data_IF_401744682043
#
_entry.id   IF_401744682043
#
_cell.length_a   1.000
_cell.length_b   1.000
_cell.length_c   1.000
_cell.angle_alpha   90.00
_cell.angle_beta   90.00
_cell.angle_gamma   90.00
#
_symmetry.space_group_name_H-M   'P 1'
#
loop_
_entity.id
_entity.type
_entity.pdbx_description
1 polymer ?
#
# COMPACT_ATOMS: atom_id res chain seq x y z
N UNK A 1 -24.28 10.37 -28.43
CA UNK A 1 -23.18 11.18 -27.61
C UNK A 1 -21.83 10.23 -28.11
N UNK A 2 -20.73 10.80 -28.52
CA UNK A 2 -19.54 10.48 -28.21
C UNK A 2 -19.15 10.13 -26.86
N UNK A 3 -18.97 9.09 -25.84
CA UNK A 3 -18.41 8.85 -25.36
C UNK A 3 -16.64 9.27 -25.33
N UNK A 4 -16.07 9.72 -24.15
CA UNK A 4 -14.69 9.55 -23.95
C UNK A 4 -14.10 8.80 -25.03
N UNK A 5 -12.58 9.54 -25.73
CA UNK A 5 -11.82 8.63 -26.91
C UNK A 5 -10.50 7.56 -26.53
N UNK A 6 -10.38 8.23 -24.63
CA UNK A 6 -9.48 7.94 -24.19
C UNK A 6 -9.39 8.37 -22.44
N UNK A 7 -9.09 6.83 -22.01
CA UNK A 7 -8.79 7.23 -20.57
C UNK A 7 -7.27 6.91 -19.71
N UNK A 8 -7.46 7.44 -18.42
CA UNK A 8 -5.68 7.30 -17.85
C UNK A 8 -6.52 6.05 -16.85
N UNK A 9 -5.57 5.09 -16.35
CA UNK A 9 -6.01 4.19 -15.75
C UNK A 9 -4.44 4.48 -14.86
N UNK A 10 -5.01 4.48 -13.07
CA UNK A 10 -3.58 4.73 -12.23
C UNK A 10 -4.13 3.99 -11.03
N UNK A 11 -2.95 3.76 -10.23
CA UNK A 11 -3.53 3.22 -8.93
C UNK A 11 -2.37 3.72 -7.93
N UNK A 12 -2.08 3.94 -6.98
CA UNK A 12 -1.48 4.74 -5.96
C UNK A 12 -1.83 4.34 -4.62
N UNK A 13 -0.71 3.80 -3.65
CA UNK A 13 -1.18 3.37 -2.30
C UNK A 13 -0.05 4.08 -1.04
N UNK A 14 0.01 4.52 -0.15
CA UNK A 14 0.80 4.93 0.52
C UNK A 14 0.77 4.23 2.11
N UNK A 15 1.11 2.94 2.65
CA UNK A 15 0.76 2.49 3.62
C UNK A 15 1.46 2.86 4.84
N UNK A 16 2.76 4.11 4.78
CA UNK A 16 3.24 4.78 5.65
C UNK A 16 2.80 5.72 6.35
N UNK A 17 1.51 6.43 5.70
CA UNK A 17 0.60 7.08 5.58
C UNK A 17 -0.87 7.25 6.16
N UNK A 18 -1.30 5.62 6.22
CA UNK A 18 -2.47 5.33 7.07
C UNK A 18 -2.83 6.08 7.94
N UNK A 19 -3.64 6.43 8.49
CA UNK A 19 -4.28 7.19 9.36
C UNK A 19 -4.07 6.15 10.22
N UNK A 20 -4.73 6.88 11.78
CA UNK A 20 -5.18 6.09 13.09
C UNK A 20 -6.77 6.57 13.02
N UNK A 21 -7.45 5.65 12.61
CA UNK A 21 -9.08 5.86 12.52
C UNK A 21 -9.81 5.99 14.02
N UNK A 22 -11.04 6.37 13.94
CA UNK A 22 -12.12 5.46 14.79
C UNK A 22 -13.45 5.76 14.31
N UNK A 23 -13.80 4.99 14.35
CA UNK A 23 -15.34 4.48 13.84
C UNK A 23 -16.75 4.72 14.60
N UNK A 24 -16.41 4.88 15.78
CA UNK A 24 -17.29 4.80 17.01
C UNK A 24 -17.78 6.60 17.31
N UNK A 25 -16.78 7.47 16.93
CA UNK A 25 -16.99 9.06 17.38
C UNK A 25 -17.54 9.64 16.48
N UNK A 26 -18.26 9.13 15.58
CA UNK A 26 -19.00 10.63 14.31
C UNK A 26 -19.70 11.32 15.02
N UNK A 27 -20.43 10.77 15.68
CA UNK A 27 -21.80 11.56 16.60
C UNK A 27 -21.31 12.09 18.13
N UNK A 28 -19.92 12.18 18.64
CA UNK A 28 -19.12 12.32 19.72
C UNK A 28 -18.95 10.80 21.01
N UNK A 29 -18.56 11.61 21.98
CA UNK A 29 -18.20 10.46 22.67
C UNK A 29 -18.72 10.77 24.21
N UNK A 30 -19.44 9.81 25.11
CA UNK A 30 -19.61 10.63 26.47
C UNK A 30 -18.31 10.60 27.05
N UNK A 31 -18.71 11.92 28.10
CA UNK A 31 -17.48 12.42 29.43
C UNK A 31 -17.07 11.59 30.06
N UNK A 32 -15.58 11.24 29.87
CA UNK A 32 -15.15 9.94 30.69
C UNK A 32 -15.09 8.81 29.88
N UNK A 33 -15.51 8.58 29.20
CA UNK A 33 -15.87 7.64 27.68
C UNK A 33 -14.39 7.25 27.29
N UNK A 34 -14.41 6.06 26.95
CA UNK A 34 -13.25 5.14 26.29
C UNK A 34 -13.13 5.79 25.08
N UNK A 35 -12.03 6.26 24.50
CA UNK A 35 -12.05 6.69 23.00
C UNK A 35 -10.98 5.86 22.44
N UNK A 36 -11.73 5.17 21.72
CA UNK A 36 -11.15 3.79 20.56
C UNK A 36 -10.49 4.98 19.26
N UNK A 37 -9.00 3.92 19.18
CA UNK A 37 -8.26 4.62 18.42
C UNK A 37 -8.10 2.92 17.65
N UNK A 38 -7.66 2.84 16.19
CA UNK A 38 -7.53 1.63 15.63
C UNK A 38 -6.81 2.35 14.59
N UNK A 39 -5.88 1.50 14.11
CA UNK A 39 -4.81 1.69 12.91
C UNK A 39 -5.93 0.83 12.13
N UNK A 40 -5.44 1.81 11.07
CA UNK A 40 -6.39 1.49 9.74
C UNK A 40 -5.77 0.66 8.80
N UNK A 41 -4.08 0.54 8.69
CA UNK A 41 -3.50 -0.80 7.79
C UNK A 41 -3.79 -1.85 8.74
N UNK A 42 -3.58 -1.81 9.88
CA UNK A 42 -4.22 -3.28 10.13
C UNK A 42 -5.80 -3.84 9.89
N UNK A 43 -6.77 -2.84 10.13
CA UNK A 43 -8.12 -3.17 9.36
C UNK A 43 -8.14 -3.34 7.98
N UNK A 44 -7.34 -3.04 7.33
CA UNK A 44 -7.16 -2.97 5.82
C UNK A 44 -6.60 -4.20 5.23
N UNK A 45 -5.68 -4.97 6.28
CA UNK A 45 -4.96 -6.35 6.02
C UNK A 45 -5.94 -7.54 6.74
N UNK A 46 -6.82 -7.10 7.23
CA UNK A 46 -8.15 -7.94 8.09
C UNK A 46 -9.60 -8.89 6.99
N UNK A 47 -9.69 -9.66 6.62
CA UNK A 47 -10.58 -10.18 6.11
C UNK A 47 -11.76 -10.29 7.13
N UNK A 48 -12.95 -9.63 7.30
CA UNK A 48 -14.09 -10.17 7.77
C UNK A 48 -15.01 -11.09 8.01
N UNK A 49 -14.68 -11.47 6.26
CA UNK A 49 -15.34 -12.86 6.01
C UNK A 49 -15.42 -13.96 6.77
N UNK A 50 -13.59 -14.83 6.64
CA UNK A 50 -13.33 -15.62 7.12
C UNK A 50 -12.39 -15.11 8.49
N UNK A 51 -12.74 -14.21 8.49
CA UNK A 51 -12.75 -13.52 10.15
C UNK A 51 -10.80 -13.93 9.96
N UNK A 52 -9.84 -13.49 9.43
CA UNK A 52 -8.21 -13.48 8.95
C UNK A 52 -7.75 -12.77 8.63
N UNK A 53 -6.70 -12.51 9.19
CA UNK A 53 -5.22 -11.59 8.22
C UNK A 53 -4.70 -12.37 6.84
N UNK A 54 -4.14 -11.50 6.57
CA UNK A 54 -3.59 -12.36 5.25
C UNK A 54 -2.50 -13.30 5.61
N UNK A 55 -1.78 -12.91 6.40
CA UNK A 55 -0.85 -13.75 6.45
C UNK A 55 -1.33 -15.46 7.26
N UNK A 56 -1.94 -15.33 7.67
CA UNK A 56 -3.09 -16.43 8.51
C UNK A 56 -3.41 -17.28 7.01
N UNK A 57 -3.86 -16.48 5.61
CA UNK A 57 -4.63 -16.81 4.35
C UNK A 57 -3.51 -17.30 3.69
N UNK A 58 -2.42 -17.15 3.61
CA UNK A 58 -1.25 -17.65 2.93
C UNK A 58 -0.48 -19.21 3.84
N UNK A 59 -0.31 -18.76 5.16
CA UNK A 59 -0.62 -20.55 6.01
C UNK A 59 -1.43 -21.37 5.87
N UNK A 60 -2.81 -20.70 5.96
CA UNK A 60 -3.57 -21.96 5.27
C UNK A 60 -2.97 -22.72 3.76
N UNK A 61 -3.24 -21.84 2.46
CA UNK A 61 -2.48 -21.79 1.53
C UNK A 61 -1.30 -23.04 1.75
N UNK A 62 -0.43 -22.36 2.24
CA UNK A 62 1.01 -23.37 3.11
C UNK A 62 0.62 -25.24 3.70
N UNK A 63 0.16 -24.88 4.44
CA UNK A 63 -0.35 -26.32 4.82
C UNK A 63 -1.27 -26.75 3.64
N UNK A 64 -2.47 -26.50 2.96
CA UNK A 64 -2.89 -26.74 1.79
C UNK A 64 -2.45 -27.73 1.27
N UNK A 65 -1.03 -27.21 0.46
CA UNK A 65 -0.24 -27.74 -0.80
C UNK A 65 0.82 -27.86 -0.21
N UNK A 66 1.25 -28.37 1.20
CA UNK A 66 2.12 -28.62 1.42
C UNK A 66 3.47 -28.10 1.31
N UNK A 67 3.38 -26.55 1.42
CA UNK A 67 4.52 -26.21 1.13
C UNK A 67 5.82 -25.85 2.54
N UNK A 68 7.04 -25.94 2.16
CA UNK A 68 7.99 -26.11 3.63
C UNK A 68 8.31 -24.56 3.75
N UNK A 69 8.82 -24.58 4.91
CA UNK A 69 9.86 -23.12 5.21
C UNK A 69 10.62 -23.06 3.88
N UNK A 70 11.57 -23.64 4.26
CA UNK A 70 12.64 -23.82 2.75
C UNK A 70 12.34 -23.43 1.79
N UNK A 71 10.95 -24.43 1.43
CA UNK A 71 10.78 -23.60 -0.16
C UNK A 71 10.38 -22.49 -0.61
N UNK A 72 9.64 -22.22 0.65
CA UNK A 72 8.75 -20.37 0.85
C UNK A 72 10.21 -19.40 0.62
N UNK A 73 11.17 -19.54 1.68
CA UNK A 73 12.71 -19.03 2.08
C UNK A 73 13.08 -19.13 0.84
N UNK A 74 13.69 -20.63 -0.19
CA UNK A 74 14.43 -20.33 -1.40
C UNK A 74 13.57 -19.70 -2.76
N UNK A 75 12.25 -19.67 -2.72
CA UNK A 75 11.70 -18.73 -3.52
C UNK A 75 11.96 -16.98 -3.17
N UNK A 76 11.85 -16.61 -1.50
CA UNK A 76 11.92 -14.92 -1.65
C UNK A 76 13.13 -14.91 -1.74
N UNK A 77 14.40 -15.80 -1.59
CA UNK A 77 16.08 -15.26 -1.75
C UNK A 77 15.55 -15.22 -3.37
N UNK A 78 15.34 -16.18 -4.35
CA UNK A 78 14.82 -16.01 -5.72
C UNK A 78 14.33 -14.68 -6.21
N UNK A 79 13.51 -14.52 -5.32
CA UNK A 79 12.75 -13.11 -5.91
C UNK A 79 13.51 -11.91 -5.61
N UNK A 80 14.17 -11.67 -4.61
CA UNK A 80 15.38 -10.56 -3.98
C UNK A 80 16.55 -10.75 -5.02
N UNK A 81 16.73 -11.88 -5.59
CA UNK A 81 18.42 -11.63 -6.26
C UNK A 81 17.73 -11.19 -8.29
N UNK A 82 16.34 -11.83 -8.13
CA UNK A 82 16.33 -11.18 -9.53
C UNK A 82 16.00 -9.59 -9.50
N UNK A 83 15.26 -9.45 -8.57
CA UNK A 83 14.95 -7.74 -8.26
C UNK A 83 16.18 -7.11 -8.49
N UNK A 84 17.11 -7.16 -7.92
CA UNK A 84 18.42 -6.81 -7.63
C UNK A 84 19.16 -6.62 -8.68
N UNK A 85 19.15 -7.66 -9.39
CA UNK A 85 19.93 -8.34 -10.59
C UNK A 85 19.36 -7.20 -12.15
N UNK A 86 18.21 -7.02 -12.02
CA UNK A 86 17.36 -6.63 -12.90
C UNK A 86 17.27 -5.01 -12.64
N UNK A 87 17.15 -4.48 -11.13
CA UNK A 87 17.54 -3.00 -10.72
C UNK A 87 19.30 -3.01 -11.80
N UNK A 88 19.91 -3.56 -11.49
CA UNK A 88 21.40 -3.22 -11.35
C UNK A 88 21.69 -3.52 -13.29
N UNK A 89 21.08 -4.34 -13.83
CA UNK A 89 21.13 -4.44 -15.04
C UNK A 89 20.14 -2.91 -16.07
N UNK A 90 19.26 -1.85 -15.32
CA UNK A 90 18.83 -1.20 -16.06
C UNK A 90 17.45 -1.49 -16.27
N UNK A 91 16.68 -2.61 -16.61
CA UNK A 91 15.85 -3.01 -17.02
C UNK A 91 14.07 -2.43 -16.78
N UNK A 92 14.13 -1.61 -15.21
CA UNK A 92 12.98 -0.57 -15.21
C UNK A 92 13.67 0.60 -15.65
N UNK A 93 14.70 1.18 -16.13
CA UNK A 93 14.60 2.66 -16.81
C UNK A 93 13.39 3.20 -17.33
N UNK A 94 12.54 2.53 -18.14
CA UNK A 94 12.03 2.61 -19.15
C UNK A 94 10.34 2.58 -18.18
N UNK A 95 10.47 2.47 -17.10
CA UNK A 95 8.70 2.26 -16.29
C UNK A 95 8.93 2.77 -14.75
N UNK A 96 10.27 3.55 -14.50
CA UNK A 96 10.36 4.06 -13.23
C UNK A 96 10.67 5.66 -13.50
N UNK A 97 9.69 6.20 -12.76
CA UNK A 97 10.05 7.90 -12.76
C UNK A 97 10.72 8.23 -11.69
N UNK A 98 11.37 9.26 -11.67
CA UNK A 98 12.32 9.23 -10.31
C UNK A 98 11.28 10.44 -9.75
N UNK A 99 10.90 10.24 -8.43
CA UNK A 99 10.20 11.51 -7.22
C UNK A 99 11.57 11.68 -6.50
N UNK A 100 11.07 13.33 -6.96
CA UNK A 100 12.02 14.65 -5.96
C UNK A 100 11.07 15.23 -5.29
N UNK A 101 11.50 16.23 -4.29
CA UNK A 101 10.86 17.60 -4.11
C UNK A 101 10.84 18.23 -5.33
N UNK A 102 9.33 18.89 -5.55
CA UNK A 102 9.00 19.45 -6.29
C UNK A 102 7.63 20.27 -5.99
N UNK A 103 7.54 21.28 -6.88
CA UNK A 103 6.63 22.75 -6.89
C UNK A 103 5.41 22.26 -8.13
N UNK A 104 4.16 21.92 -7.95
CA UNK A 104 3.22 22.00 -9.03
C UNK A 104 2.53 22.92 -9.29
N UNK A 105 2.38 23.94 -10.03
CA UNK A 105 1.36 25.32 -10.41
C UNK A 105 0.93 24.85 -11.89
N UNK A 106 -0.32 25.33 -12.17
CA UNK A 106 -0.88 25.33 -12.88
C UNK A 106 -1.94 26.42 -12.82
N UNK A 107 -2.66 27.73 -14.10
CA UNK A 107 -2.86 28.51 -14.16
C UNK A 107 -4.53 28.73 -13.61
N UNK A 108 -5.05 29.37 -12.56
CA UNK A 108 -6.05 29.49 -11.69
C UNK A 108 -6.51 28.23 -10.63
N UNK A 109 -4.83 27.68 -10.17
CA UNK A 109 -5.21 26.93 -9.22
C UNK A 109 -3.88 27.03 -8.01
N UNK A 110 -4.44 26.47 -6.85
CA UNK A 110 -3.68 26.54 -5.79
C UNK A 110 -2.34 25.50 -6.14
N UNK A 111 -1.11 26.30 -5.56
CA UNK A 111 0.08 25.64 -6.04
C UNK A 111 0.06 24.47 -4.67
N UNK A 112 0.71 23.16 -5.53
CA UNK A 112 0.77 21.95 -4.55
C UNK A 112 2.04 21.67 -4.65
N UNK A 113 2.82 21.64 -3.93
CA UNK A 113 4.09 20.92 -3.53
C UNK A 113 4.31 19.17 -2.87
N UNK A 114 5.20 18.63 -3.35
CA UNK A 114 5.22 17.10 -2.60
C UNK A 114 6.90 17.90 -2.01
N UNK A 115 7.05 17.34 -0.85
CA UNK A 115 8.20 17.31 0.09
C UNK A 115 8.62 16.43 0.51
N UNK A 116 9.73 15.71 -0.09
CA UNK A 116 10.17 14.39 0.37
C UNK A 116 11.38 14.29 1.63
N UNK A 117 10.64 13.72 2.67
CA UNK A 117 11.26 13.94 4.17
C UNK A 117 12.54 13.88 5.07
N UNK A 118 13.34 12.92 3.30
CA UNK A 118 14.83 12.78 2.99
C UNK A 118 15.30 12.99 1.79
N UNK A 119 16.05 14.46 1.25
CA UNK A 119 16.39 14.78 0.51
C UNK A 119 17.50 16.04 0.49
#
# INVERSE_FOLDING_TARGET
SEGGQMALCVAAESMSRNPIAAYTHRDGFPLGGAVQFKDFLWEALYDPAPAMDMIATADNLAKRYGLSREAVDGYALLSHQRALQSQLGGQWAGEIVPVSSERFELEGYQPRSIELPRG
#
